data_IF_709538714822
#
_entry.id   IF_709538714822
#
_cell.length_a   1.000
_cell.length_b   1.000
_cell.length_c   1.000
_cell.angle_alpha   90.00
_cell.angle_beta   90.00
_cell.angle_gamma   90.00
#
_symmetry.space_group_name_H-M   'P 1'
#
loop_
_entity.id
_entity.type
_entity.pdbx_description
1 polymer ?
#
# COMPACT_ATOMS: atom_id res chain seq x y z
N UNK A 1 -29.28 -40.22 1.47
CA UNK A 1 -30.10 -39.04 0.83
C UNK A 1 -29.97 -38.59 2.50
N UNK A 2 -29.10 -37.46 2.78
CA UNK A 2 -29.57 -36.97 4.11
C UNK A 2 -29.68 -35.68 3.87
N UNK A 3 -30.98 -34.52 4.06
CA UNK A 3 -31.08 -33.00 4.04
C UNK A 3 -30.95 -32.51 5.49
N UNK A 4 -29.95 -31.85 5.64
CA UNK A 4 -29.93 -30.83 6.30
C UNK A 4 -29.74 -29.34 6.43
N UNK A 5 -30.82 -28.54 6.20
CA UNK A 5 -30.91 -27.07 5.86
C UNK A 5 -31.34 -26.21 6.95
N UNK A 6 -30.78 -25.34 7.24
CA UNK A 6 -30.96 -23.97 8.06
C UNK A 6 -30.11 -23.91 9.15
N UNK A 7 -29.54 -22.91 9.67
CA UNK A 7 -29.40 -21.86 10.80
C UNK A 7 -29.24 -20.29 10.37
N UNK A 8 -30.28 -19.62 10.40
CA UNK A 8 -30.34 -18.33 9.90
C UNK A 8 -29.35 -17.51 11.17
N UNK A 9 -28.66 -16.66 11.38
CA UNK A 9 -28.27 -15.94 12.11
C UNK A 9 -28.70 -13.95 11.21
N UNK A 10 -29.16 -13.40 11.57
CA UNK A 10 -29.28 -11.67 11.15
C UNK A 10 -28.56 -11.41 12.34
N UNK A 11 -28.22 -10.28 12.29
CA UNK A 11 -27.09 -9.48 13.16
C UNK A 11 -27.67 -7.95 12.52
N UNK A 12 -28.83 -7.22 13.09
CA UNK A 12 -28.78 -6.09 12.84
C UNK A 12 -28.26 -5.07 14.22
N UNK A 13 -27.20 -4.22 13.33
CA UNK A 13 -26.65 -3.24 14.50
C UNK A 13 -27.63 -2.15 14.63
N UNK A 14 -27.76 -1.66 15.86
CA UNK A 14 -28.14 0.04 15.37
C UNK A 14 -27.83 0.23 16.81
N UNK A 15 -27.30 1.82 16.73
CA UNK A 15 -27.40 2.98 17.75
C UNK A 15 -26.08 3.65 17.25
N UNK A 16 -26.21 5.04 17.55
CA UNK A 16 -27.08 6.30 17.79
C UNK A 16 -26.55 7.64 17.68
N UNK A 17 -27.07 8.56 17.71
CA UNK A 17 -26.49 10.01 18.11
C UNK A 17 -25.58 10.87 17.44
N UNK A 18 -25.33 12.09 17.49
CA UNK A 18 -26.24 13.20 18.21
C UNK A 18 -25.97 14.56 17.50
N UNK A 19 -26.61 15.46 17.47
CA UNK A 19 -26.82 17.06 17.57
C UNK A 19 -26.20 17.67 15.94
N UNK A 20 -27.28 18.97 15.86
CA UNK A 20 -26.68 20.32 14.90
C UNK A 20 -26.73 21.55 15.95
N UNK A 21 -25.90 22.22 15.48
CA UNK A 21 -26.24 23.91 15.19
C UNK A 21 -25.32 24.61 14.46
N UNK A 22 -26.43 24.94 13.95
CA UNK A 22 -26.32 26.68 13.02
C UNK A 22 -25.09 26.99 12.56
N UNK A 23 -24.82 27.88 11.56
CA UNK A 23 -24.48 29.34 10.85
C UNK A 23 -23.75 30.21 11.51
N UNK A 24 -22.39 30.39 10.79
CA UNK A 24 -21.98 31.48 10.43
C UNK A 24 -21.33 32.27 9.37
N UNK A 25 -20.97 33.10 9.44
CA UNK A 25 -21.29 33.63 7.78
C UNK A 25 -19.48 33.63 7.08
N UNK A 26 -19.66 34.17 5.40
CA UNK A 26 -18.59 33.76 4.54
C UNK A 26 -17.64 34.93 4.91
N UNK A 27 -16.38 34.65 4.41
CA UNK A 27 -15.42 35.32 3.86
C UNK A 27 -14.52 34.58 2.81
N UNK A 28 -15.21 35.18 1.51
CA UNK A 28 -14.23 35.14 0.33
C UNK A 28 -12.67 35.26 0.93
N UNK A 29 -12.22 34.17 0.76
CA UNK A 29 -10.85 34.29 0.97
C UNK A 29 -9.94 33.16 -0.18
N UNK A 30 -9.07 34.57 -1.05
CA UNK A 30 -8.75 33.81 -2.31
C UNK A 30 -7.40 32.83 -1.49
N UNK A 31 -7.90 31.51 -1.49
CA UNK A 31 -6.71 30.28 -1.13
C UNK A 31 -6.02 30.60 -2.51
N UNK A 32 -4.57 30.58 -2.75
CA UNK A 32 -3.69 30.07 -3.55
C UNK A 32 -3.33 28.68 -3.16
N UNK A 33 -3.31 28.60 -4.96
CA UNK A 33 -3.35 26.99 -5.37
C UNK A 33 -2.56 26.32 -4.16
N UNK A 34 -2.83 25.32 -3.61
CA UNK A 34 -2.11 25.07 -2.38
C UNK A 34 -1.95 23.56 -3.55
N UNK A 35 -0.77 23.35 -3.37
CA UNK A 35 0.08 22.24 -4.24
C UNK A 35 -0.33 20.89 -3.68
N UNK A 36 -1.24 20.29 -4.32
CA UNK A 36 -1.53 18.83 -4.15
C UNK A 36 -0.56 18.18 -3.39
N UNK A 37 -0.94 18.10 -1.66
CA UNK A 37 -0.05 17.24 -1.17
C UNK A 37 -0.09 16.16 -1.30
N UNK A 38 0.35 15.48 -2.09
CA UNK A 38 0.24 14.23 -1.91
C UNK A 38 0.28 12.99 -0.88
N UNK A 39 -0.65 12.04 -0.62
CA UNK A 39 -0.95 11.32 0.82
C UNK A 39 0.53 11.07 1.05
N UNK A 40 1.34 11.80 2.12
CA UNK A 40 2.59 11.74 2.44
C UNK A 40 2.27 10.81 3.71
N UNK A 41 2.63 9.96 3.94
CA UNK A 41 2.94 8.66 4.53
C UNK A 41 2.17 8.57 5.84
N UNK A 42 1.06 7.37 5.23
CA UNK A 42 0.93 6.68 5.71
C UNK A 42 1.46 5.98 7.45
N UNK A 43 1.71 6.35 8.70
CA UNK A 43 2.61 6.03 9.68
C UNK A 43 2.44 4.02 9.55
N UNK A 44 3.52 3.67 9.01
CA UNK A 44 3.38 2.10 9.59
C UNK A 44 3.52 2.10 10.62
N UNK A 45 2.43 0.98 11.07
CA UNK A 45 2.56 0.52 12.37
C UNK A 45 3.74 -0.62 12.89
N UNK A 46 4.13 -0.20 14.33
CA UNK A 46 5.59 0.30 15.04
C UNK A 46 6.12 -2.07 14.69
N UNK A 47 5.40 -2.47 13.80
CA UNK A 47 6.20 -4.17 13.50
C UNK A 47 6.78 -4.32 12.28
N UNK A 48 6.63 -3.22 11.34
CA UNK A 48 7.60 -3.62 10.37
C UNK A 48 9.16 -3.83 10.48
N UNK A 49 9.75 -5.21 9.92
CA UNK A 49 11.21 -5.11 10.57
C UNK A 49 12.23 -4.09 10.40
N UNK A 50 12.96 -3.37 10.97
CA UNK A 50 12.96 -2.24 11.02
C UNK A 50 13.91 -1.06 10.17
N UNK A 51 13.82 -2.35 8.99
CA UNK A 51 15.04 -1.81 7.79
C UNK A 51 14.07 -1.77 6.37
N UNK A 52 13.35 -2.08 6.33
CA UNK A 52 12.37 -1.86 5.10
C UNK A 52 11.70 -0.73 4.96
N UNK A 53 11.84 -0.24 3.94
CA UNK A 53 11.16 1.06 2.97
C UNK A 53 9.83 0.23 1.65
N UNK A 54 9.10 0.81 1.75
CA UNK A 54 7.97 0.57 0.94
C UNK A 54 7.50 1.75 -0.46
N UNK A 55 7.27 1.13 -1.17
CA UNK A 55 6.81 2.09 -2.16
C UNK A 55 5.72 1.37 -3.47
N UNK A 56 4.53 1.78 -3.50
CA UNK A 56 3.88 1.28 -4.46
C UNK A 56 3.66 1.90 -5.65
N UNK A 57 4.21 1.50 -7.08
CA UNK A 57 3.92 1.90 -8.08
C UNK A 57 2.60 1.58 -8.76
N UNK A 58 2.24 2.80 -8.61
CA UNK A 58 0.18 2.21 -9.17
C UNK A 58 0.44 2.09 -10.73
N UNK A 59 0.54 3.02 -11.37
CA UNK A 59 1.14 3.53 -12.88
C UNK A 59 1.71 1.68 -13.29
N UNK A 60 2.77 1.03 -12.69
CA UNK A 60 3.12 -0.12 -13.29
C UNK A 60 2.86 -1.52 -12.61
N UNK A 61 1.78 -1.29 -11.49
CA UNK A 61 1.50 -2.00 -10.81
C UNK A 61 3.00 -2.97 -9.90
N UNK A 62 3.44 -1.98 -9.52
CA UNK A 62 4.44 -2.88 -9.19
C UNK A 62 4.67 -2.57 -7.00
N UNK A 63 5.46 -3.58 -6.14
CA UNK A 63 5.67 -3.27 -5.16
C UNK A 63 7.32 -2.64 -5.08
N UNK A 64 7.99 -1.99 -5.02
CA UNK A 64 9.44 -1.67 -4.62
C UNK A 64 9.95 -2.08 -2.83
N UNK A 65 10.69 -2.53 -2.46
CA UNK A 65 10.91 -3.27 -1.23
C UNK A 65 12.28 -2.58 -1.01
N UNK A 66 12.48 -1.53 -0.04
CA UNK A 66 14.17 -1.04 -0.21
C UNK A 66 14.40 -1.40 0.99
N UNK A 67 15.85 -2.68 1.24
CA UNK A 67 16.69 -2.17 2.89
C UNK A 67 17.48 -1.35 2.55
N UNK A 68 18.35 -1.26 3.73
CA UNK A 68 19.70 -0.48 4.09
C UNK A 68 20.82 -0.60 2.55
N UNK A 69 20.73 -2.13 1.72
CA UNK A 69 21.75 -1.95 0.78
C UNK A 69 21.27 -2.17 -0.63
N UNK A 70 19.85 -2.32 -0.68
CA UNK A 70 19.35 -3.63 -1.69
C UNK A 70 17.90 -2.89 -2.19
N UNK A 71 17.51 -2.54 -3.33
CA UNK A 71 16.01 -2.66 -3.76
C UNK A 71 15.48 -4.00 -4.71
N UNK A 72 14.51 -4.38 -3.50
CA UNK A 72 14.03 -5.15 -4.50
C UNK A 72 12.07 -4.60 -5.16
N UNK A 73 12.19 -5.02 -6.41
CA UNK A 73 11.22 -4.52 -7.14
C UNK A 73 10.42 -6.32 -7.56
N UNK A 74 8.91 -6.22 -6.78
CA UNK A 74 8.62 -7.00 -7.30
C UNK A 74 6.87 -6.34 -8.51
N UNK A 75 6.68 -7.11 -9.86
CA UNK A 75 5.15 -7.78 -9.87
C UNK A 75 4.17 -7.87 -9.41
N UNK A 76 3.18 -7.00 -8.85
CA UNK A 76 1.87 -7.59 -7.99
C UNK A 76 0.95 -8.44 -9.02
N UNK A 77 0.69 -9.60 -8.95
CA UNK A 77 -0.12 -10.10 -9.36
C UNK A 77 -1.82 -9.43 -8.87
N UNK A 78 -2.93 -10.09 -10.00
CA UNK A 78 -3.68 -9.18 -10.05
C UNK A 78 -4.49 -9.52 -8.89
N UNK A 79 -4.20 -10.40 -7.94
CA UNK A 79 -5.04 -10.57 -6.28
C UNK A 79 -4.41 -9.70 -5.35
N UNK A 80 -2.90 -9.22 -5.23
CA UNK A 80 -2.09 -8.59 -4.90
C UNK A 80 -2.69 -7.00 -5.49
N UNK A 81 -2.62 -6.59 -6.62
CA UNK A 81 -3.23 -5.36 -7.35
C UNK A 81 -4.60 -5.10 -6.55
N UNK A 82 -5.53 -5.94 -6.31
CA UNK A 82 -7.12 -5.29 -5.24
C UNK A 82 -6.73 -5.38 -3.69
N UNK A 83 -5.52 -5.91 -3.47
CA UNK A 83 -5.31 -6.46 -1.87
C UNK A 83 -4.72 -4.59 -1.26
N UNK A 84 -3.79 -4.61 -2.47
CA UNK A 84 -3.11 -3.51 -2.21
C UNK A 84 -3.29 -1.97 -1.68
N UNK A 85 -5.15 -2.00 -2.29
CA UNK A 85 -5.58 -0.84 -2.22
C UNK A 85 -6.60 -0.95 -0.88
N UNK A 86 -6.36 -1.85 0.26
CA UNK A 86 -7.33 -1.96 1.36
C UNK A 86 -5.78 -1.97 2.57
N UNK A 87 -5.51 -1.15 3.32
CA UNK A 87 -4.47 -0.96 4.36
C UNK A 87 -4.24 -2.43 5.33
N UNK A 88 -5.46 -3.84 5.27
CA UNK A 88 -4.64 -4.77 5.29
C UNK A 88 -4.55 -5.36 4.83
N UNK A 89 -4.73 -5.63 2.90
CA UNK A 89 -4.19 -5.97 2.30
C UNK A 89 -2.84 -5.82 2.00
N UNK A 90 -2.93 -4.36 1.63
CA UNK A 90 -1.18 -3.81 1.74
C UNK A 90 -0.27 -4.40 2.64
N UNK A 91 -0.64 -4.84 3.81
CA UNK A 91 0.11 -5.02 4.98
C UNK A 91 0.32 -6.62 4.97
N UNK A 92 -0.62 -7.37 4.50
CA UNK A 92 -0.44 -9.01 4.08
C UNK A 92 0.62 -8.94 2.77
N UNK A 93 0.38 -8.14 1.87
CA UNK A 93 1.39 -8.50 0.87
C UNK A 93 2.75 -7.88 0.51
N UNK A 94 2.71 -6.40 1.61
CA UNK A 94 4.02 -6.55 1.82
C UNK A 94 5.10 -6.98 2.91
N UNK A 95 4.19 -8.28 3.92
CA UNK A 95 5.05 -8.65 4.48
C UNK A 95 5.15 -10.01 3.88
N UNK A 96 4.24 -10.97 2.58
CA UNK A 96 4.07 -12.20 1.68
C UNK A 96 5.63 -11.57 0.95
N UNK A 97 5.65 -10.65 0.37
CA UNK A 97 6.98 -10.38 -0.53
C UNK A 97 8.14 -9.98 -0.08
N UNK A 98 8.35 -9.57 1.38
CA UNK A 98 9.54 -9.62 1.94
C UNK A 98 9.94 -10.89 2.36
N UNK A 99 9.33 -12.06 2.78
CA UNK A 99 9.22 -13.67 3.01
C UNK A 99 9.96 -14.07 1.76
N UNK A 100 9.80 -13.81 0.99
CA UNK A 100 10.00 -14.36 -0.29
C UNK A 100 11.59 -13.77 -1.04
N UNK A 101 12.36 -12.59 -0.59
CA UNK A 101 13.24 -12.19 -0.86
C UNK A 101 14.52 -12.94 -0.88
N UNK A 102 14.13 -14.11 0.19
CA UNK A 102 15.41 -15.13 0.33
C UNK A 102 15.06 -16.30 -0.49
N UNK A 103 14.19 -16.53 -1.18
CA UNK A 103 14.08 -17.85 -1.92
C UNK A 103 14.17 -17.33 -3.22
N UNK A 104 13.39 -16.50 -3.87
CA UNK A 104 13.10 -15.78 -4.88
C UNK A 104 14.16 -16.00 -5.90
N UNK A 105 13.88 -15.98 -7.20
CA UNK A 105 15.46 -15.68 -8.19
C UNK A 105 14.92 -14.21 -8.42
N UNK A 106 16.31 -13.40 -7.81
CA UNK A 106 16.54 -11.90 -8.04
C UNK A 106 17.65 -11.91 -9.43
N UNK A 107 16.69 -10.66 -10.60
CA UNK A 107 17.49 -10.24 -11.84
C UNK A 107 17.96 -8.99 -11.63
N UNK A 108 19.51 -8.55 -11.50
CA UNK A 108 19.77 -7.48 -11.12
C UNK A 108 18.88 -6.13 -12.45
N UNK A 109 18.87 -5.31 -12.17
CA UNK A 109 18.12 -4.43 -12.84
C UNK A 109 18.92 -2.60 -12.91
N UNK A 110 18.41 -2.23 -14.00
CA UNK A 110 19.07 -0.75 -13.87
C UNK A 110 17.94 0.19 -13.74
N UNK A 111 18.51 1.81 -13.14
CA UNK A 111 17.01 2.31 -12.53
C UNK A 111 16.42 2.94 -13.28
N UNK A 112 17.18 2.88 -14.76
CA UNK A 112 16.38 3.22 -16.29
C UNK A 112 15.16 2.49 -16.23
N UNK A 113 15.67 1.56 -15.89
CA UNK A 113 14.20 0.46 -16.75
C UNK A 113 13.03 0.70 -14.89
N UNK A 114 13.01 1.13 -14.20
CA UNK A 114 11.96 1.57 -13.07
C UNK A 114 11.28 3.10 -13.68
N UNK A 115 9.99 3.59 -12.88
CA UNK A 115 9.25 4.63 -13.37
C UNK A 115 10.21 5.28 -12.40
N UNK A 116 10.20 7.13 -12.71
CA UNK A 116 10.73 8.13 -12.37
C UNK A 116 11.06 7.67 -10.71
N UNK A 117 9.71 7.57 -9.74
CA UNK A 117 9.16 7.14 -8.61
C UNK A 117 9.52 6.67 -7.71
N UNK A 118 9.80 4.95 -8.86
CA UNK A 118 10.55 3.67 -7.87
C UNK A 118 12.09 4.16 -8.51
N UNK A 119 12.31 5.08 -9.34
CA UNK A 119 14.05 4.78 -9.51
C UNK A 119 14.24 5.92 -8.23
N UNK A 120 13.67 6.68 -7.92
CA UNK A 120 13.85 7.71 -6.77
C UNK A 120 13.38 6.72 -5.33
N UNK A 121 13.33 6.18 -5.67
CA UNK A 121 13.22 5.13 -4.06
C UNK A 121 14.09 4.33 -4.13
N UNK A 122 14.82 3.35 -4.96
CA UNK A 122 16.00 3.19 -5.25
C UNK A 122 17.76 3.56 -5.33
N UNK A 123 17.23 5.14 -5.52
CA UNK A 123 18.56 5.76 -5.39
C UNK A 123 19.52 5.72 -4.24
N UNK A 124 21.12 5.24 -4.94
CA UNK A 124 22.00 4.69 -4.02
C UNK A 124 21.60 3.14 -3.77
N UNK A 125 21.08 2.51 -4.43
CA UNK A 125 20.83 0.74 -3.92
C UNK A 125 21.02 0.28 -5.51
N UNK A 126 21.78 -0.81 -5.43
CA UNK A 126 21.34 -2.09 -5.99
C UNK A 126 20.21 -2.59 -6.28
N UNK A 127 19.46 -2.66 -7.70
CA UNK A 127 18.00 -2.75 -7.60
C UNK A 127 17.69 -4.36 -8.10
N UNK A 128 17.15 -4.89 -7.87
CA UNK A 128 16.56 -6.48 -8.07
C UNK A 128 15.27 -6.35 -8.99
N UNK A 129 15.26 -6.87 -10.02
CA UNK A 129 13.48 -7.22 -9.74
C UNK A 129 13.40 -9.02 -9.92
N UNK A 130 12.13 -8.88 -9.09
CA UNK A 130 11.85 -10.47 -8.36
C UNK A 130 10.63 -11.07 -8.85
N UNK A 131 11.35 -12.42 -9.22
CA UNK A 131 10.06 -13.18 -9.96
C UNK A 131 9.90 -14.39 -8.81
N UNK A 132 8.40 -13.82 -9.04
CA UNK A 132 7.85 -15.50 -8.20
C UNK A 132 7.62 -16.93 -8.72
#
# INVERSE_FOLDING_TARGET
MLKLVVVCAVIAFVAAQTDVPTTRHGHHSHVPHSRATHPTDVPHSSKAPHNFHYFHDTILNKLVIRTSTECFVFSLTDAQQMAVNTPTGLRATEVALVAMIGTATQTAIQLSDLSKHAAKHCQNHQSFAVTQ
#
